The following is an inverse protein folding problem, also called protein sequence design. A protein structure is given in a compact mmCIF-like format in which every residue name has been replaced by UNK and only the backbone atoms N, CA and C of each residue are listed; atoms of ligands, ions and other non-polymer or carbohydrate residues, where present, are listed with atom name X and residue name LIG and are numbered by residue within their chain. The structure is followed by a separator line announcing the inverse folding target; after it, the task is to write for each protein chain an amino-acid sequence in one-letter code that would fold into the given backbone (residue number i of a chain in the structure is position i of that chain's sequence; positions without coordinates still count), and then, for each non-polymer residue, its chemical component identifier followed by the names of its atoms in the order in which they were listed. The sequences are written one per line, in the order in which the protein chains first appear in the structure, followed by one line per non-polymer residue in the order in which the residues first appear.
data_IF_814063202245
#
_entry.id   IF_814063202245
#
_cell.length_a   1.000
_cell.length_b   1.000
_cell.length_c   1.000
_cell.angle_alpha   90.00
_cell.angle_beta   90.00
_cell.angle_gamma   90.00
#
_symmetry.space_group_name_H-M   'P 1'
#
loop_
_entity.id
_entity.type
_entity.pdbx_description
1 polymer ?
#
# COMPACT_ATOMS: atom_id res chain seq x y z
N UNK A 1 -23.96 -12.25 -18.74
CA UNK A 1 -23.24 -12.80 -17.28
C UNK A 1 -21.80 -13.25 -18.38
N UNK A 2 -21.16 -12.63 -19.08
CA UNK A 2 -20.03 -12.58 -19.24
C UNK A 2 -19.18 -11.70 -18.77
N UNK A 3 -19.99 -10.60 -18.68
CA UNK A 3 -19.28 -9.27 -17.97
C UNK A 3 -18.78 -9.33 -17.04
N UNK A 4 -19.96 -9.64 -16.31
CA UNK A 4 -19.98 -9.42 -14.45
C UNK A 4 -18.30 -10.53 -14.22
N UNK A 5 -18.37 -11.49 -14.81
CA UNK A 5 -17.35 -12.12 -14.24
C UNK A 5 -16.23 -11.56 -14.50
N UNK A 6 -15.49 -10.92 -15.52
CA UNK A 6 -15.20 -10.38 -16.28
C UNK A 6 -14.26 -9.31 -15.12
N UNK A 7 -15.46 -8.49 -15.03
CA UNK A 7 -15.28 -6.98 -13.72
C UNK A 7 -14.89 -7.99 -12.66
N UNK A 8 -15.72 -9.07 -12.15
CA UNK A 8 -15.51 -9.56 -10.79
C UNK A 8 -13.68 -9.85 -11.21
N UNK A 9 -12.77 -10.61 -11.94
CA UNK A 9 -11.81 -10.84 -12.44
C UNK A 9 -10.53 -10.22 -11.89
N UNK A 10 -10.97 -8.68 -12.57
CA UNK A 10 -10.21 -7.47 -12.67
C UNK A 10 -10.24 -7.10 -11.19
N UNK A 11 -11.65 -6.80 -10.86
CA UNK A 11 -11.32 -6.16 -9.14
C UNK A 11 -10.70 -7.18 -8.56
N UNK A 12 -10.72 -8.49 -8.32
CA UNK A 12 -9.86 -9.71 -7.82
C UNK A 12 -8.33 -9.38 -7.61
N UNK A 13 -8.02 -9.02 -9.30
CA UNK A 13 -6.55 -8.78 -9.49
C UNK A 13 -6.44 -7.48 -9.25
N UNK A 14 -6.55 -6.49 -9.16
CA UNK A 14 -6.61 -5.03 -8.76
C UNK A 14 -6.34 -5.28 -7.00
N UNK A 15 -7.13 -5.72 -6.27
CA UNK A 15 -7.10 -6.13 -5.25
C UNK A 15 -5.75 -7.07 -4.87
N UNK A 16 -6.14 -7.93 -5.24
CA UNK A 16 -4.74 -9.19 -4.68
C UNK A 16 -3.17 -8.46 -5.31
N UNK A 17 -2.95 -7.42 -6.31
CA UNK A 17 -1.82 -6.73 -6.54
C UNK A 17 -1.21 -5.86 -5.13
N UNK A 18 -2.26 -5.85 -4.62
CA UNK A 18 -1.61 -5.13 -2.83
C UNK A 18 -1.21 -5.90 -2.01
N UNK A 19 -1.89 -7.01 -2.16
CA UNK A 19 -1.54 -8.40 -1.08
C UNK A 19 -0.01 -8.20 -0.75
N UNK A 20 1.03 -7.85 -1.69
CA UNK A 20 2.38 -7.69 -1.44
C UNK A 20 2.89 -6.38 -0.43
N UNK A 21 2.50 -5.01 -0.76
CA UNK A 21 2.37 -3.86 -0.07
C UNK A 21 1.50 -4.18 1.05
N UNK A 22 0.63 -4.42 1.25
CA UNK A 22 -0.10 -5.00 2.63
C UNK A 22 0.98 -6.15 3.72
N UNK A 23 0.86 -7.21 2.97
CA UNK A 23 1.70 -7.83 3.66
C UNK A 23 3.44 -7.23 4.19
N UNK A 24 4.16 -6.57 3.40
CA UNK A 24 5.10 -5.36 4.23
C UNK A 24 4.61 -4.50 5.13
N UNK A 25 3.46 -3.83 5.01
CA UNK A 25 3.10 -3.00 6.21
C UNK A 25 2.31 -3.85 7.18
N UNK A 26 2.38 -5.06 6.98
CA UNK A 26 1.64 -5.71 8.20
C UNK A 26 2.88 -7.01 9.00
N UNK A 27 4.03 -6.94 8.35
CA UNK A 27 5.15 -7.50 8.85
C UNK A 27 5.70 -7.31 9.99
N UNK A 28 4.88 -7.98 11.42
CA UNK A 28 5.22 -8.07 12.80
C UNK A 28 6.71 -8.34 13.39
N UNK A 29 7.94 -7.73 12.36
CA UNK A 29 9.19 -8.22 12.68
C UNK A 29 9.77 -7.00 12.81
N UNK A 30 8.68 -5.57 12.11
CA UNK A 30 8.67 -4.29 12.92
C UNK A 30 8.76 -4.32 14.43
N UNK A 31 8.70 -5.53 15.67
CA UNK A 31 8.42 -5.26 16.63
C UNK A 31 9.75 -4.64 17.80
N UNK A 32 9.50 -3.99 18.42
CA UNK A 32 10.55 -3.42 19.31
C UNK A 32 11.82 -4.92 19.65
N UNK A 33 12.88 -4.34 19.32
CA UNK A 33 14.01 -5.07 19.89
C UNK A 33 15.09 -5.40 18.36
N UNK A 34 14.55 -5.03 17.02
CA UNK A 34 15.21 -4.77 16.20
C UNK A 34 16.13 -4.05 15.66
N UNK A 35 17.18 -3.85 14.84
CA UNK A 35 18.25 -3.16 14.41
C UNK A 35 17.75 -2.04 13.42
N UNK A 36 17.59 -0.80 13.95
CA UNK A 36 17.34 0.11 12.47
C UNK A 36 17.88 -0.13 11.08
N UNK A 37 18.47 -0.55 11.09
CA UNK A 37 19.20 -1.47 9.55
C UNK A 37 17.86 -2.02 8.83
N UNK A 38 17.60 -3.19 9.96
CA UNK A 38 16.14 -3.92 8.76
C UNK A 38 15.33 -3.35 8.73
N UNK A 39 14.55 -2.25 9.74
CA UNK A 39 13.91 -1.34 9.58
C UNK A 39 14.01 -0.37 8.44
N UNK A 40 15.06 0.29 8.02
CA UNK A 40 15.11 0.93 6.61
C UNK A 40 14.70 0.37 5.59
N UNK A 41 15.74 -0.92 5.77
CA UNK A 41 15.37 -2.14 4.40
C UNK A 41 14.15 -2.07 3.97
N UNK A 42 13.02 -2.57 4.87
CA UNK A 42 11.71 -2.96 5.02
C UNK A 42 10.91 -1.84 4.69
N UNK A 43 11.48 -0.62 5.23
CA UNK A 43 10.88 0.60 4.49
C UNK A 43 11.29 1.17 3.08
N UNK A 44 11.84 0.84 2.71
CA UNK A 44 12.92 0.76 1.27
C UNK A 44 12.20 -0.43 0.44
N UNK A 45 12.05 -1.46 0.74
CA UNK A 45 10.94 -2.80 0.59
C UNK A 45 9.58 -2.05 0.28
N UNK A 46 9.18 -1.59 1.05
CA UNK A 46 7.76 -1.19 0.77
C UNK A 46 7.41 0.22 -0.55
N UNK A 47 8.73 0.98 0.23
CA UNK A 47 8.22 1.95 -1.24
C UNK A 47 8.71 1.74 -2.23
N UNK A 48 9.32 0.75 -2.88
CA UNK A 48 9.73 0.29 -4.10
C UNK A 48 8.41 -0.38 -4.75
N UNK A 49 8.00 -1.19 -3.69
CA UNK A 49 6.54 -1.90 -4.49
C UNK A 49 5.86 -1.36 -3.87
N UNK A 50 5.44 -0.20 -3.40
CA UNK A 50 4.56 1.39 -4.06
C UNK A 50 4.55 1.73 -5.02
N UNK A 51 5.81 2.46 -5.02
CA UNK A 51 5.85 3.05 -6.66
C UNK A 51 5.57 2.16 -7.54
N UNK A 52 5.67 0.68 -7.24
CA UNK A 52 5.51 -0.08 -8.82
C UNK A 52 4.28 -0.47 -9.20
N UNK A 53 3.53 -0.55 -7.78
CA UNK A 53 2.00 -0.66 -8.06
C UNK A 53 1.63 0.44 -8.51
N UNK A 54 1.67 2.06 -8.10
CA UNK A 54 1.49 2.94 -8.19
C UNK A 54 1.57 3.24 -9.89
N UNK A 55 2.20 2.84 -10.30
CA UNK A 55 2.81 2.88 -12.07
C UNK A 55 1.90 1.78 -12.77
N UNK A 56 1.69 1.16 -12.09
CA UNK A 56 0.90 -0.05 -13.22
C UNK A 56 -0.29 0.73 -12.64
N UNK A 57 -0.93 0.74 -11.59
CA UNK A 57 -2.38 1.04 -11.64
C UNK A 57 -2.41 2.35 -12.38
N UNK A 58 -1.74 3.28 -12.61
CA UNK A 58 -1.59 4.30 -14.08
C UNK A 58 -2.37 4.07 -15.09
N UNK A 59 -2.20 2.78 -15.41
CA UNK A 59 -2.15 2.09 -16.83
C UNK A 59 -3.32 0.95 -16.85
N UNK A 60 -3.89 1.01 -16.21
CA UNK A 60 -5.07 0.44 -15.72
C UNK A 60 -6.31 1.42 -15.88
N UNK A 61 -7.39 1.41 -17.48
CA UNK A 61 -8.00 1.89 -17.63
C UNK A 61 -9.49 1.20 -17.35
N UNK A 62 -10.31 1.77 -16.27
CA UNK A 62 -11.48 1.42 -16.03
C UNK A 62 -12.72 2.01 -16.19
N UNK A 63 -13.58 1.81 -17.68
CA UNK A 63 -14.35 2.45 -17.99
C UNK A 63 -15.48 2.69 -17.53
N UNK A 64 -15.80 1.91 -16.31
CA UNK A 64 -17.01 2.00 -15.52
C UNK A 64 -16.48 3.01 -14.41
N UNK A 65 -17.13 4.21 -13.79
CA UNK A 65 -16.13 4.90 -13.11
C UNK A 65 -16.77 4.57 -11.36
N UNK A 66 -18.03 4.15 -11.21
CA UNK A 66 -18.76 3.23 -10.13
C UNK A 66 -17.86 2.34 -9.38
N UNK A 67 -18.07 1.45 -10.41
CA UNK A 67 -16.85 0.10 -10.24
C UNK A 67 -15.29 0.59 -9.96
N UNK A 68 -14.74 1.39 -10.37
CA UNK A 68 -13.72 2.16 -10.25
C UNK A 68 -13.49 2.75 -8.52
N UNK A 69 -14.41 3.80 -8.39
CA UNK A 69 -14.70 4.26 -7.31
C UNK A 69 -15.10 3.57 -5.98
N UNK A 70 -15.81 2.21 -6.21
CA UNK A 70 -15.98 1.27 -5.28
C UNK A 70 -14.21 0.44 -5.08
N UNK A 71 -14.06 -0.11 -5.98
CA UNK A 71 -12.66 -1.18 -6.03
C UNK A 71 -11.67 0.27 -4.83
N UNK A 72 -11.66 1.63 -5.32
CA UNK A 72 -10.37 2.39 -4.91
C UNK A 72 -11.08 2.38 -3.49
N UNK A 73 -12.50 2.60 -2.97
CA UNK A 73 -12.76 2.82 -1.61
C UNK A 73 -12.74 1.42 -0.61
N UNK A 74 -12.93 0.55 -1.31
CA UNK A 74 -12.66 -0.72 -0.68
C UNK A 74 -10.90 -1.29 -0.27
N UNK A 75 -10.44 -0.95 -1.55
CA UNK A 75 -8.81 -0.65 -1.35
C UNK A 75 -8.37 0.48 0.07
N UNK A 76 -8.70 1.61 -0.02
CA UNK A 76 -8.53 2.66 0.57
C UNK A 76 -8.80 1.97 2.32
N UNK A 77 -9.59 1.65 2.53
CA UNK A 77 -10.41 1.32 3.65
C UNK A 77 -9.50 -0.06 4.42
N UNK A 78 -8.45 -0.73 3.96
CA UNK A 78 -7.61 -1.87 4.03
C UNK A 78 -5.89 -1.43 4.01
N UNK A 79 -5.56 -0.46 3.11
CA UNK A 79 -4.84 0.30 2.90
C UNK A 79 -4.33 1.26 4.23
N UNK A 80 -5.24 2.19 4.27
CA UNK A 80 -5.61 3.17 5.04
C UNK A 80 -4.82 3.06 6.47
N UNK A 81 -5.57 2.17 7.42
CA UNK A 81 -5.34 1.96 8.49
C UNK A 81 -3.90 0.88 8.61
N UNK A 82 -3.59 -0.25 7.47
CA UNK A 82 -2.09 -0.72 7.83
C UNK A 82 -0.97 0.52 7.37
N UNK A 83 -1.18 1.37 6.63
CA UNK A 83 -0.24 2.70 6.33
C UNK A 83 0.04 3.47 7.46
N UNK A 84 -1.12 3.74 8.11
CA UNK A 84 -1.30 4.70 9.66
C UNK A 84 -0.93 3.72 10.60
N UNK A 85 -1.07 2.87 10.56
CA UNK A 85 -0.18 1.98 11.87
C UNK A 85 1.41 1.56 11.32
N UNK A 86 1.69 1.09 10.55
CA UNK A 86 3.48 1.57 9.76
C UNK A 86 3.96 2.54 10.02
N UNK A 87 3.53 3.72 9.93
CA UNK A 87 3.82 5.22 9.81
C UNK A 87 4.24 5.49 11.34
N UNK A 88 3.53 5.37 12.26
CA UNK A 88 3.21 5.40 13.89
C UNK A 88 3.95 4.60 14.17
N UNK A 89 4.61 3.53 13.46
CA UNK A 89 5.43 2.49 14.57
C UNK A 89 7.07 3.37 13.85
N UNK A 90 7.21 3.58 12.27
CA UNK A 90 8.51 4.23 12.14
C UNK A 90 8.27 5.54 12.89
N UNK A 91 7.46 6.46 13.53
CA UNK A 91 7.74 7.54 13.91
C UNK A 91 8.00 7.06 15.44
N UNK A 92 8.37 5.61 16.15
CA UNK A 92 8.49 5.26 17.19
C UNK A 92 10.44 5.38 16.78
N UNK A 93 10.80 5.28 16.04
CA UNK A 93 12.44 4.86 16.12
C UNK A 93 12.59 5.99 15.79
N UNK A 94 14.20 5.56 16.32
CA UNK A 94 15.14 6.35 15.64
C UNK A 94 15.51 7.10 14.25
N UNK A 95 14.73 6.43 13.33
CA UNK A 95 14.54 6.62 12.22
C UNK A 95 13.50 7.76 11.90
N UNK A 96 12.39 8.27 12.37
CA UNK A 96 11.50 9.62 12.44
C UNK A 96 12.21 10.54 11.86
N UNK A 97 13.32 10.78 11.86
CA UNK A 97 13.99 11.81 11.54
C UNK A 97 14.34 11.84 9.83
N UNK A 98 14.56 10.84 9.02
CA UNK A 98 15.15 10.34 7.83
C UNK A 98 13.53 10.54 6.97
N UNK A 99 13.53 11.67 7.08
CA UNK A 99 12.85 12.23 5.61
C UNK A 99 12.73 11.97 4.50
N UNK A 100 14.18 10.96 4.09
CA UNK A 100 13.99 10.09 2.37
C UNK A 100 13.25 8.89 2.89
N UNK A 101 12.73 8.61 4.00
CA UNK A 101 12.11 7.41 3.96
C UNK A 101 10.36 7.26 4.39
N UNK A 102 10.20 8.04 5.05
CA UNK A 102 8.56 8.92 4.63
C UNK A 102 8.59 9.47 3.52
N UNK A 103 8.78 8.99 2.44
CA UNK A 103 8.56 10.00 1.24
C UNK A 103 6.69 10.29 1.15
N UNK A 104 5.93 9.52 1.39
CA UNK A 104 4.10 9.65 1.10
C UNK A 104 3.48 10.17 2.67
N UNK A 105 2.85 11.13 2.92
CA UNK A 105 1.89 11.26 3.65
C UNK A 105 0.83 10.65 3.71
N UNK A 106 0.04 10.06 4.26
CA UNK A 106 -0.94 8.82 4.96
C UNK A 106 -2.27 9.47 3.76
N UNK A 107 -2.42 11.26 4.06
CA UNK A 107 -3.44 11.40 2.97
C UNK A 107 -3.13 11.39 1.62
N UNK A 108 -1.58 11.01 0.86
CA UNK A 108 -1.56 11.62 -0.57
C UNK A 108 -1.72 10.02 -0.88
N UNK A 109 -1.26 8.71 -0.35
CA UNK A 109 -1.59 7.87 -1.40
C UNK A 109 -2.43 7.36 -2.33
N UNK A 110 -3.48 7.65 -1.84
CA UNK A 110 -4.51 7.29 -3.12
C UNK A 110 -5.53 8.74 -3.57
N UNK A 111 -4.79 9.39 -3.23
CA UNK A 111 -5.56 10.46 -4.14
C UNK A 111 -5.37 10.96 -6.06
#
# INVERSE_FOLDING_TARGET
ARCDKEIHSFSTMYKTAWNKCISLLMDQSMKKGKSDKHLKQQIQSFNQEFEQMFRNQQQYVIPNKELKEQIVSELKAVLEPCYEAFYARVKQTSLSSDNSLMKYPPKVMLG
#
